data_IF_497499487752
#
_entry.id   IF_497499487752
#
_cell.length_a   1.000
_cell.length_b   1.000
_cell.length_c   1.000
_cell.angle_alpha   90.00
_cell.angle_beta   90.00
_cell.angle_gamma   90.00
#
_symmetry.space_group_name_H-M   'P 1'
#
loop_
_entity.id
_entity.type
_entity.pdbx_description
1 polymer ?
#
# COMPACT_ATOMS: atom_id res chain seq x y z
N UNK A 1 -6.53 9.21 14.29
CA UNK A 1 -7.66 8.49 13.68
C UNK A 1 -7.06 6.93 12.77
N UNK A 2 -7.52 6.08 12.25
CA UNK A 2 -7.18 5.15 11.55
C UNK A 2 -6.42 5.32 10.67
N UNK A 3 -5.36 4.78 10.27
CA UNK A 3 -5.00 4.89 8.52
C UNK A 3 -4.35 3.59 8.25
N UNK A 4 -4.45 3.16 7.22
CA UNK A 4 -4.53 1.94 6.46
C UNK A 4 -3.09 2.69 5.49
N UNK A 5 -1.70 1.68 5.50
CA UNK A 5 -0.52 1.83 4.79
C UNK A 5 -0.55 0.40 3.78
N UNK A 6 -0.54 0.20 2.71
CA UNK A 6 -0.36 -0.89 1.91
C UNK A 6 1.50 -0.68 1.48
N UNK A 7 1.72 -1.94 1.35
CA UNK A 7 3.35 -1.77 1.39
C UNK A 7 4.36 -1.34 2.46
N UNK A 8 3.84 -1.61 3.52
CA UNK A 8 4.24 -0.75 5.29
C UNK A 8 5.55 -1.98 5.40
N UNK A 9 5.61 -2.78 4.77
CA UNK A 9 6.73 -3.28 5.32
C UNK A 9 8.15 -3.36 4.47
N UNK A 10 7.94 -2.47 3.15
CA UNK A 10 8.72 -1.80 2.50
C UNK A 10 9.57 -0.70 3.10
N UNK A 11 10.63 -0.17 2.44
CA UNK A 11 11.61 0.73 2.96
C UNK A 11 11.10 2.16 3.43
N UNK A 12 10.34 2.67 2.34
CA UNK A 12 9.38 3.53 2.55
C UNK A 12 8.29 3.83 3.17
N UNK A 13 7.62 2.93 2.63
CA UNK A 13 5.99 2.12 3.61
C UNK A 13 6.73 2.49 5.36
N UNK A 14 7.52 1.74 5.67
CA UNK A 14 7.79 1.37 7.30
C UNK A 14 8.18 2.59 7.48
N UNK A 15 8.97 3.65 7.06
CA UNK A 15 9.20 5.06 7.85
C UNK A 15 7.93 6.03 7.70
N UNK A 16 7.22 5.87 6.86
CA UNK A 16 5.72 6.39 7.22
C UNK A 16 4.66 5.68 8.09
N UNK A 17 4.79 4.68 8.15
CA UNK A 17 3.85 4.13 9.48
C UNK A 17 4.82 4.44 10.88
N UNK A 18 5.96 4.40 10.86
CA UNK A 18 6.28 4.92 12.07
C UNK A 18 6.31 6.58 12.59
N UNK A 19 6.38 7.37 11.24
CA UNK A 19 5.95 8.28 11.86
C UNK A 19 4.02 8.59 11.92
N UNK A 20 3.78 7.93 11.45
CA UNK A 20 2.05 8.51 11.91
C UNK A 20 1.95 7.35 13.43
N UNK A 21 2.48 6.07 13.59
CA UNK A 21 2.25 5.79 14.70
C UNK A 21 3.00 7.02 16.03
N UNK A 22 4.00 7.40 15.93
CA UNK A 22 4.50 8.06 16.67
C UNK A 22 3.36 9.54 16.85
N UNK A 23 2.46 9.70 15.65
CA UNK A 23 1.89 11.06 15.94
C UNK A 23 0.70 10.59 16.46
N UNK A 24 0.33 9.20 16.85
CA UNK A 24 -0.74 8.83 17.64
C UNK A 24 -1.65 7.93 17.24
N UNK A 25 -1.50 8.26 15.68
CA UNK A 25 -2.61 7.27 14.92
C UNK A 25 -2.85 5.67 14.87
N UNK A 26 -3.97 5.36 14.96
CA UNK A 26 -3.65 3.58 14.88
C UNK A 26 -3.62 3.64 13.45
N UNK A 27 -2.82 2.46 13.25
CA UNK A 27 -1.95 1.94 12.03
C UNK A 27 -2.37 0.73 11.49
N UNK A 28 -2.77 0.60 10.43
CA UNK A 28 -3.12 -0.97 9.78
C UNK A 28 -2.10 -1.20 8.91
N UNK A 29 -1.16 -2.37 8.40
CA UNK A 29 -0.12 -2.28 7.27
C UNK A 29 -0.88 -3.53 6.58
N UNK A 30 -0.95 -3.71 5.61
CA UNK A 30 -1.19 -4.32 4.13
C UNK A 30 -0.28 -4.37 3.33
N UNK A 31 0.67 -5.62 3.67
CA UNK A 31 1.72 -6.07 2.62
C UNK A 31 2.04 -7.71 2.63
N UNK A 32 2.23 -8.37 1.14
CA UNK A 32 2.48 -9.44 1.14
C UNK A 32 3.95 -9.74 1.50
N UNK A 33 5.12 -9.30 1.54
CA UNK A 33 6.19 -9.14 1.65
C UNK A 33 7.16 -10.31 0.52
N UNK A 34 6.42 -9.61 -0.42
CA UNK A 34 7.53 -10.03 -1.67
C UNK A 34 8.81 -9.33 -1.64
N UNK A 35 8.83 -7.49 -1.19
CA UNK A 35 10.02 -7.26 -1.16
C UNK A 35 10.22 -6.50 0.27
N UNK A 36 9.26 -6.87 0.74
CA UNK A 36 9.14 -5.97 2.40
C UNK A 36 9.70 -7.38 3.21
N UNK A 37 10.31 -6.87 4.95
CA UNK A 37 10.48 -7.49 5.40
C UNK A 37 9.74 -7.44 6.84
N UNK A 38 9.66 -8.28 7.67
CA UNK A 38 8.88 -8.20 8.65
C UNK A 38 9.61 -7.40 9.80
N UNK A 39 11.06 -7.24 10.24
CA UNK A 39 11.91 -6.41 10.89
C UNK A 39 11.57 -5.20 10.73
N UNK A 40 10.79 -4.36 9.42
CA UNK A 40 10.86 -3.31 9.19
C UNK A 40 9.16 -3.17 9.71
N UNK A 41 8.25 -4.09 10.38
CA UNK A 41 7.21 -3.83 10.88
C UNK A 41 6.89 -2.57 12.25
N UNK A 42 6.90 -2.14 12.52
CA UNK A 42 6.04 -1.20 13.26
C UNK A 42 5.29 -2.22 14.77
N UNK A 43 5.82 -2.27 15.76
CA UNK A 43 5.17 -3.07 16.65
C UNK A 43 3.77 -3.18 17.03
N UNK A 44 3.48 -1.16 16.98
CA UNK A 44 2.24 -0.93 17.47
C UNK A 44 1.29 -0.66 15.99
N UNK A 45 2.07 -1.07 15.03
CA UNK A 45 0.97 -1.22 13.87
C UNK A 45 0.29 -2.66 13.64
N UNK A 46 -1.21 -2.87 13.43
CA UNK A 46 -1.64 -4.27 13.16
C UNK A 46 -1.20 -4.47 11.74
N UNK A 47 -0.49 -6.24 11.76
CA UNK A 47 -0.41 -6.29 10.43
C UNK A 47 -1.42 -7.08 10.04
N UNK A 48 -1.48 -7.14 8.31
CA UNK A 48 -2.16 -8.28 7.39
C UNK A 48 -0.77 -8.49 6.34
N UNK A 49 -0.59 -9.84 6.74
CA UNK A 49 0.18 -10.25 5.30
C UNK A 49 -0.98 -10.38 4.21
N UNK A 50 -1.04 -10.08 3.45
CA UNK A 50 -2.02 -9.69 2.26
C UNK A 50 -1.61 -9.17 0.91
N UNK A 51 -2.00 -9.71 -0.07
CA UNK A 51 -1.74 -9.14 -1.69
C UNK A 51 -3.02 -8.62 -1.83
N UNK A 52 -2.70 -7.24 -2.12
CA UNK A 52 -3.48 -6.21 -3.02
C UNK A 52 -4.46 -6.69 -4.44
N UNK A 53 -3.93 -7.63 -4.83
CA UNK A 53 -4.21 -8.54 -5.76
C UNK A 53 -5.70 -9.68 -5.61
N UNK A 54 -5.70 -9.34 -4.55
CA UNK A 54 -7.21 -9.92 -3.90
C UNK A 54 -7.94 -9.57 -3.31
N UNK A 55 -9.12 -8.58 -3.86
CA UNK A 55 -10.43 -7.54 -3.58
C UNK A 55 -10.99 -8.16 -2.87
N UNK A 56 -11.35 -9.85 -2.59
CA UNK A 56 -12.44 -10.07 -1.67
C UNK A 56 -11.20 -9.72 -0.36
N UNK A 57 -10.53 -10.29 -0.23
CA UNK A 57 -9.68 -10.04 1.23
C UNK A 57 -9.15 -8.61 1.44
N UNK A 58 -9.00 -7.66 0.25
CA UNK A 58 -9.30 -6.26 0.60
C UNK A 58 -10.17 -5.68 1.20
N UNK A 59 -11.56 -6.07 0.53
CA UNK A 59 -12.85 -5.87 0.99
C UNK A 59 -13.22 -6.54 2.14
N UNK A 60 -12.49 -7.29 2.79
CA UNK A 60 -12.93 -7.70 4.16
C UNK A 60 -11.95 -6.94 5.26
N UNK A 61 -10.54 -6.69 4.61
CA UNK A 61 -9.65 -6.02 5.72
C UNK A 61 -10.56 -4.54 5.80
N UNK A 62 -10.83 -3.92 4.60
CA UNK A 62 -11.14 -2.84 5.07
C UNK A 62 -12.80 -2.50 5.86
N UNK A 63 -13.76 -3.74 5.47
CA UNK A 63 -15.10 -3.53 6.11
C UNK A 63 -14.34 -3.68 7.69
N UNK A 64 -13.56 -4.46 8.27
CA UNK A 64 -13.15 -4.51 9.65
C UNK A 64 -12.51 -3.99 10.26
N UNK A 65 -11.45 -2.89 9.16
CA UNK A 65 -10.96 -1.97 9.90
C UNK A 65 -11.40 -0.26 9.79
N UNK A 66 -12.18 -0.21 9.03
CA UNK A 66 -12.83 0.82 8.59
C UNK A 66 -11.83 2.15 8.66
N UNK A 67 -10.99 1.89 7.93
CA UNK A 67 -9.79 2.92 7.80
C UNK A 67 -10.01 4.78 7.36
N UNK A 68 -9.79 6.02 8.12
CA UNK A 68 -10.00 6.58 7.25
C UNK A 68 -9.48 7.50 6.55
N UNK A 69 -8.17 7.03 6.58
CA UNK A 69 -7.24 7.09 5.24
C UNK A 69 -6.39 6.27 4.79
N UNK A 70 -6.36 5.94 3.95
CA UNK A 70 -5.48 5.12 3.26
C UNK A 70 -3.80 5.50 2.26
N UNK A 71 -3.10 5.48 2.38
CA UNK A 71 -1.65 5.62 2.09
C UNK A 71 -1.29 4.74 1.30
N UNK A 72 -1.41 4.73 0.02
CA UNK A 72 -0.71 3.37 -0.77
C UNK A 72 0.13 2.92 -1.12
N UNK A 73 1.62 2.95 -0.73
CA UNK A 73 2.84 2.05 -1.13
C UNK A 73 3.14 1.28 -1.75
N UNK A 74 2.54 0.27 -1.93
CA UNK A 74 2.40 -1.16 -2.58
C UNK A 74 2.71 -1.07 -3.93
N UNK A 75 3.72 -1.39 -4.41
CA UNK A 75 3.71 -1.68 -5.78
C UNK A 75 5.20 -2.12 -6.45
N UNK A 76 5.21 -2.64 -7.91
CA UNK A 76 6.50 -3.22 -8.38
C UNK A 76 7.23 -1.81 -8.64
N UNK A 77 8.30 -1.48 -8.03
CA UNK A 77 8.72 -0.50 -8.06
C UNK A 77 10.36 -0.17 -8.93
N UNK A 78 11.00 -1.63 -9.26
CA UNK A 78 12.33 -2.13 -10.58
C UNK A 78 11.26 -1.88 -11.62
N UNK A 79 12.48 -1.00 -12.13
CA UNK A 79 12.39 -0.95 -13.75
C UNK A 79 12.70 -2.31 -14.66
N UNK A 80 13.35 -2.48 -13.87
CA UNK A 80 13.91 -4.24 -14.62
C UNK A 80 13.57 -5.28 -14.56
N UNK A 81 12.19 -4.91 -13.16
CA UNK A 81 11.51 -6.67 -13.27
C UNK A 81 10.04 -6.59 -13.45
N UNK A 82 9.65 -5.07 -13.93
CA UNK A 82 8.42 -4.30 -14.99
C UNK A 82 9.01 -4.45 -16.53
N UNK A 83 10.41 -5.09 -16.89
CA UNK A 83 10.66 -5.37 -18.40
C UNK A 83 10.15 -6.84 -18.23
N UNK A 84 11.42 -8.05 -17.24
CA UNK A 84 10.63 -8.74 -17.12
C UNK A 84 9.75 -9.85 -16.70
N UNK A 85 8.74 -8.91 -16.17
CA UNK A 85 7.62 -9.57 -15.96
C UNK A 85 6.33 -8.58 -15.92
N UNK A 86 6.05 -7.87 -17.45
CA UNK A 86 5.91 -6.99 -17.46
C UNK A 86 3.83 -7.73 -16.78
N UNK A 87 3.68 -8.50 -16.90
CA UNK A 87 2.66 -8.83 -16.52
C UNK A 87 1.96 -8.89 -15.23
N UNK A 88 2.99 -9.37 -14.05
CA UNK A 88 2.80 -9.13 -12.52
C UNK A 88 2.97 -7.25 -12.41
N UNK A 89 3.97 -6.37 -12.69
CA UNK A 89 3.51 -5.36 -13.06
C UNK A 89 2.63 -5.03 -13.08
N UNK A 90 1.57 -4.86 -14.17
CA UNK A 90 0.11 -4.79 -14.20
C UNK A 90 -0.55 -5.04 -13.15
N UNK A 91 -0.32 -6.29 -13.19
CA UNK A 91 -1.69 -7.15 -11.88
C UNK A 91 -1.09 -6.36 -10.64
N UNK A 92 0.10 -5.85 -10.41
CA UNK A 92 0.02 -5.00 -9.24
C UNK A 92 -0.36 -3.63 -8.68
N UNK A 93 0.41 -2.78 -9.93
CA UNK A 93 0.38 -1.74 -10.03
C UNK A 93 -1.45 -0.81 -10.68
N UNK A 94 -1.85 -1.84 -11.12
CA UNK A 94 -2.42 -1.37 -12.17
C UNK A 94 -3.92 -1.99 -11.10
N UNK A 95 -4.19 -3.02 -11.37
CA UNK A 95 -5.25 -4.01 -10.98
C UNK A 95 -5.21 -4.51 -9.33
N UNK A 96 -4.17 -3.94 -8.77
CA UNK A 96 -4.09 -3.72 -7.20
C UNK A 96 -4.30 -2.54 -6.85
N UNK A 97 -3.89 -1.53 -7.31
CA UNK A 97 -4.64 -0.36 -6.83
C UNK A 97 -5.84 0.17 -7.03
N UNK A 98 -6.36 -0.64 -8.30
CA UNK A 98 -8.22 -0.62 -8.52
C UNK A 98 -8.86 -1.41 -7.55
N UNK A 99 -8.67 -2.08 -6.91
CA UNK A 99 -8.88 -3.48 -5.64
C UNK A 99 -8.72 -2.04 -4.26
N UNK A 100 -7.27 -1.31 -4.50
CA UNK A 100 -7.93 -0.49 -3.12
C UNK A 100 -8.57 0.65 -3.40
N UNK A 101 -8.77 0.98 -4.22
CA UNK A 101 -9.26 2.18 -5.08
C UNK A 101 -11.09 1.91 -4.41
N UNK A 102 -11.33 0.58 -5.05
CA UNK A 102 -12.82 -0.07 -4.80
C UNK A 102 -13.14 -0.33 -3.09
N UNK A 103 -11.92 -1.19 -2.30
CA UNK A 103 -12.34 -1.67 -1.05
C UNK A 103 -12.25 -0.12 -0.55
N UNK A 104 -11.86 0.89 -0.84
CA UNK A 104 -11.78 2.29 0.31
C UNK A 104 -12.90 3.05 0.08
N UNK A 105 -13.63 3.22 -1.63
CA UNK A 105 -15.12 3.70 -1.91
C UNK A 105 -16.33 2.95 -0.71
N UNK A 106 -16.20 1.55 -1.19
CA UNK A 106 -16.81 1.02 -0.67
C UNK A 106 -16.85 1.10 1.34
N UNK A 107 -15.88 1.29 1.70
CA UNK A 107 -15.57 1.00 3.12
C UNK A 107 -15.89 2.38 3.78
N UNK A 108 -16.12 3.40 2.64
CA UNK A 108 -16.50 5.06 3.97
C UNK A 108 -15.02 5.86 3.89
N UNK A 109 -13.90 5.41 3.33
CA UNK A 109 -12.82 6.00 3.26
C UNK A 109 -13.13 7.34 2.61
N UNK A 110 -12.31 8.83 3.78
CA UNK A 110 -12.50 9.93 3.42
C UNK A 110 -11.45 10.36 2.32
N UNK A 111 -9.99 9.93 2.60
CA UNK A 111 -8.60 10.23 1.68
C UNK A 111 -7.94 8.47 0.97
N UNK A 112 -7.74 8.75 -0.20
CA UNK A 112 -6.56 8.33 -0.64
C UNK A 112 -5.55 8.75 -0.98
N UNK A 113 -4.42 8.66 -0.63
CA UNK A 113 -2.69 9.30 -0.93
C UNK A 113 -2.34 8.40 -2.05
N UNK A 114 -2.64 8.39 -3.37
CA UNK A 114 -1.46 7.45 -3.87
C UNK A 114 0.13 8.15 -4.37
N UNK A 115 1.01 7.00 -4.13
CA UNK A 115 2.70 7.46 -4.41
C UNK A 115 2.73 7.24 -5.80
N UNK A 116 3.07 8.07 -6.39
CA UNK A 116 3.71 7.92 -7.70
C UNK A 116 5.03 7.95 -7.41
N UNK A 117 5.42 7.87 -9.05
CA UNK A 117 7.08 8.21 -9.13
C UNK A 117 7.21 9.62 -10.57
N UNK A 118 8.06 10.41 -9.85
CA UNK A 118 8.16 11.74 -11.07
C UNK A 118 9.10 11.24 -11.96
N UNK A 119 9.92 10.44 -12.09
CA UNK A 119 10.27 9.45 -13.69
C UNK A 119 9.26 8.81 -14.35
N UNK A 120 8.33 8.15 -13.90
CA UNK A 120 7.54 7.09 -14.59
C UNK A 120 6.23 8.69 -14.84
N UNK A 121 6.67 9.72 -14.41
CA UNK A 121 5.50 10.53 -14.91
C UNK A 121 5.74 11.79 -15.75
N UNK A 122 6.49 12.44 -15.33
CA UNK A 122 7.50 13.65 -16.30
C UNK A 122 8.32 13.22 -17.32
N UNK A 123 9.25 11.86 -17.03
CA UNK A 123 10.17 11.11 -17.95
C UNK A 123 11.54 12.02 -18.01
N UNK A 124 12.30 12.13 -18.71
CA UNK A 124 13.58 12.95 -18.67
C UNK A 124 13.41 14.30 -18.73
N UNK A 125 13.66 15.07 -17.82
CA UNK A 125 13.77 16.44 -17.73
C UNK A 125 14.92 16.91 -18.84
N UNK A 126 14.72 18.06 -20.15
CA UNK A 126 15.61 18.55 -20.50
C UNK A 126 15.86 19.52 -19.71
#
# INVERSE_FOLDING_TARGET
MKILVTGGAGFIGSHIVDRYVGLGHRVVVVDNLATGFRKNLNKNAKFYKADIRNLKLMEKIFKKEKPRIVNHHAAVSEVMKSIKDPSLTYQVNVLGTANILLASAKSGVKKVIFISSGGAVYGEQK
#
